data_IF_154734257205
#
_entry.id   IF_154734257205
#
_cell.length_a   1.000
_cell.length_b   1.000
_cell.length_c   1.000
_cell.angle_alpha   90.00
_cell.angle_beta   90.00
_cell.angle_gamma   90.00
#
_symmetry.space_group_name_H-M   'P 1'
#
loop_
_entity.id
_entity.type
_entity.pdbx_description
1 polymer ?
#
# COMPACT_ATOMS: atom_id res chain seq x y z
N UNK A 1 9.62 -26.64 23.59
CA UNK A 1 8.95 -25.29 23.27
C UNK A 1 9.08 -25.06 21.42
N UNK A 2 8.54 -25.97 20.76
CA UNK A 2 8.68 -25.75 19.05
C UNK A 2 8.44 -24.64 18.57
N UNK A 3 7.05 -24.42 18.75
CA UNK A 3 6.25 -23.29 18.68
C UNK A 3 6.50 -22.11 18.63
N UNK A 4 7.12 -21.35 19.82
CA UNK A 4 7.77 -20.37 19.68
C UNK A 4 8.93 -19.61 18.80
N UNK A 5 9.75 -20.53 18.12
CA UNK A 5 10.73 -20.51 17.26
C UNK A 5 9.91 -20.44 16.07
N UNK A 6 8.99 -21.19 15.60
CA UNK A 6 8.11 -21.08 14.01
C UNK A 6 7.78 -19.63 14.19
N UNK A 7 6.85 -19.03 14.90
CA UNK A 7 6.03 -17.73 15.17
C UNK A 7 7.16 -16.34 14.89
N UNK A 8 8.60 -16.75 15.18
CA UNK A 8 9.59 -15.82 15.36
C UNK A 8 10.03 -15.78 13.81
N UNK A 9 10.29 -16.80 13.32
CA UNK A 9 11.08 -17.01 12.17
C UNK A 9 9.73 -16.74 11.07
N UNK A 10 8.63 -17.03 11.21
CA UNK A 10 7.72 -16.72 10.10
C UNK A 10 7.38 -15.17 10.19
N UNK A 11 7.68 -14.46 11.61
CA UNK A 11 7.99 -12.97 11.47
C UNK A 11 8.94 -12.37 11.48
N UNK A 12 9.94 -12.49 11.17
CA UNK A 12 11.27 -12.38 9.89
C UNK A 12 11.37 -12.69 8.68
N UNK A 13 10.67 -13.30 8.39
CA UNK A 13 10.25 -13.43 6.71
C UNK A 13 9.20 -12.84 6.06
N UNK A 14 8.21 -12.14 7.42
CA UNK A 14 7.57 -11.53 6.78
C UNK A 14 8.41 -9.91 6.50
N UNK A 15 9.01 -9.85 7.82
CA UNK A 15 9.43 -8.49 7.78
C UNK A 15 10.68 -8.18 6.46
N UNK A 16 11.17 -9.44 6.51
CA UNK A 16 12.09 -9.64 5.26
C UNK A 16 11.77 -9.34 3.81
N UNK A 17 9.94 -9.84 3.63
CA UNK A 17 9.83 -9.77 2.45
C UNK A 17 8.92 -8.38 2.17
N UNK A 18 8.57 -7.80 3.68
CA UNK A 18 8.01 -6.51 2.94
C UNK A 18 8.97 -5.30 2.64
N UNK A 19 10.39 -5.55 3.14
CA UNK A 19 11.31 -5.15 2.77
C UNK A 19 11.56 -5.23 0.85
N UNK A 20 11.04 -6.12 0.64
CA UNK A 20 11.72 -6.28 -1.00
C UNK A 20 10.78 -6.43 -1.69
N UNK A 21 9.86 -5.51 -1.33
CA UNK A 21 8.65 -4.41 -2.33
C UNK A 21 8.96 -3.32 -2.42
N UNK A 22 9.77 -3.53 -3.60
CA UNK A 22 10.05 -2.64 -4.86
C UNK A 22 9.35 -2.16 -6.34
N UNK A 23 8.73 -3.10 -6.40
CA UNK A 23 8.15 -3.94 -7.85
C UNK A 23 6.62 -3.77 -7.64
N UNK A 24 5.77 -3.13 -7.25
CA UNK A 24 4.35 -3.50 -7.64
C UNK A 24 3.61 -2.36 -8.59
N UNK A 25 4.38 -1.24 -9.04
CA UNK A 25 3.85 -0.08 -9.59
C UNK A 25 2.83 0.69 -9.39
N UNK A 26 2.86 0.63 -7.57
CA UNK A 26 1.91 1.48 -6.81
C UNK A 26 2.20 2.62 -6.91
N UNK A 27 3.14 3.33 -6.80
CA UNK A 27 3.27 4.75 -7.28
C UNK A 27 2.22 5.76 -8.07
N UNK A 28 1.09 4.53 -8.86
CA UNK A 28 0.45 5.40 -10.14
C UNK A 28 -0.64 4.66 -10.08
N UNK A 29 -1.31 4.42 -9.35
CA UNK A 29 -2.50 3.46 -9.02
C UNK A 29 -3.83 4.51 -9.51
N UNK A 30 -3.55 5.26 -9.45
CA UNK A 30 -5.00 6.34 -10.00
C UNK A 30 -5.05 6.97 -11.36
N UNK A 31 -3.65 7.21 -11.98
CA UNK A 31 -3.31 7.57 -12.84
C UNK A 31 -2.94 6.88 -14.06
N UNK A 32 -3.24 6.08 -14.78
CA UNK A 32 -2.93 5.27 -16.20
C UNK A 32 -3.15 6.14 -17.05
N UNK A 33 -2.18 6.47 -18.08
CA UNK A 33 -1.98 6.91 -19.13
C UNK A 33 -3.40 6.31 -20.21
N UNK A 34 -3.86 5.13 -20.55
CA UNK A 34 -5.01 5.34 -21.07
C UNK A 34 -6.36 5.30 -20.38
N UNK A 35 -7.19 6.49 -21.02
CA UNK A 35 -8.58 6.31 -20.05
C UNK A 35 -9.16 5.32 -19.79
N UNK A 36 -9.00 4.37 -20.71
CA UNK A 36 -9.76 3.13 -20.55
C UNK A 36 -9.79 2.32 -19.18
N UNK A 37 -8.42 2.43 -18.51
CA UNK A 37 -8.02 2.01 -17.57
C UNK A 37 -8.03 2.67 -16.20
N UNK A 38 -8.71 3.20 -16.11
CA UNK A 38 -9.28 3.95 -14.73
C UNK A 38 -9.39 2.31 -14.01
N UNK A 39 -8.47 2.05 -13.18
CA UNK A 39 -8.56 1.09 -12.25
C UNK A 39 -9.57 0.93 -11.25
N UNK A 40 -10.89 0.42 -10.50
CA UNK A 40 -11.21 0.31 -10.03
C UNK A 40 -11.05 1.11 -8.73
N UNK A 41 -11.77 2.36 -8.65
CA UNK A 41 -11.31 3.72 -7.64
C UNK A 41 -12.71 3.49 -7.30
N UNK A 42 -12.84 3.73 -5.55
CA UNK A 42 -14.15 3.65 -4.79
C UNK A 42 -13.60 4.54 -3.75
N UNK A 43 -14.12 5.71 -3.47
CA UNK A 43 -13.60 6.62 -2.30
C UNK A 43 -14.48 6.07 -1.30
N UNK A 44 -13.69 5.79 -0.24
CA UNK A 44 -14.40 5.22 1.26
C UNK A 44 -14.82 6.24 2.30
N UNK A 45 -14.34 7.55 1.58
CA UNK A 45 -15.03 8.47 3.48
C UNK A 45 -16.13 8.78 3.21
N UNK A 46 -16.79 8.71 2.32
CA UNK A 46 -18.41 9.33 1.96
C UNK A 46 -19.31 8.06 1.82
N UNK A 47 -20.36 8.01 2.73
CA UNK A 47 -21.80 6.77 2.05
C UNK A 47 -21.54 6.78 1.18
N UNK A 48 -21.77 5.48 0.58
CA UNK A 48 -22.05 5.42 -0.57
C UNK A 48 -23.37 4.49 -1.28
N UNK A 49 -24.65 4.81 -1.65
CA UNK A 49 -25.67 3.80 -1.80
C UNK A 49 -25.14 2.50 -2.30
N UNK A 50 -24.67 3.13 -3.66
CA UNK A 50 -24.21 2.33 -5.17
C UNK A 50 -22.94 0.95 -5.00
N UNK A 51 -22.53 1.30 -3.46
CA UNK A 51 -21.12 0.51 -2.91
C UNK A 51 -21.52 -0.91 -2.82
N UNK A 52 -22.41 -1.31 -2.62
CA UNK A 52 -22.93 -3.01 -3.20
C UNK A 52 -22.64 -3.61 -3.96
N UNK A 53 -23.10 -2.76 -5.49
CA UNK A 53 -23.39 -2.57 -6.69
C UNK A 53 -21.51 -2.58 -6.94
N UNK A 54 -20.65 -1.70 -6.80
CA UNK A 54 -19.48 -1.33 -7.02
C UNK A 54 -18.61 -2.53 -6.45
N UNK A 55 -18.88 -3.26 -5.22
CA UNK A 55 -18.39 -4.53 -4.85
C UNK A 55 -18.83 -5.65 -5.63
N UNK A 56 -19.69 -5.94 -6.01
CA UNK A 56 -19.77 -6.93 -6.73
C UNK A 56 -19.49 -6.93 -8.32
N UNK A 57 -19.06 -5.66 -9.29
CA UNK A 57 -18.15 -5.21 -9.93
C UNK A 57 -16.93 -5.76 -9.91
N UNK A 58 -16.17 -5.30 -9.36
CA UNK A 58 -14.74 -5.13 -8.31
C UNK A 58 -14.58 -6.87 -8.48
N UNK A 59 -15.46 -7.66 -7.79
CA UNK A 59 -15.43 -9.16 -7.81
C UNK A 59 -15.29 -9.83 -8.87
N UNK A 60 -16.31 -9.57 -9.48
CA UNK A 60 -16.45 -10.59 -10.89
C UNK A 60 -15.24 -9.70 -12.18
N UNK A 61 -14.40 -8.54 -11.72
CA UNK A 61 -14.07 -7.99 -12.46
C UNK A 61 -12.17 -9.11 -11.83
N UNK A 62 -12.05 -9.47 -10.93
CA UNK A 62 -11.11 -10.29 -10.08
C UNK A 62 -11.01 -11.60 -10.12
N UNK A 63 -12.27 -11.52 -10.45
CA UNK A 63 -12.76 -13.06 -11.04
C UNK A 63 -12.08 -13.86 -12.25
N UNK A 64 -12.52 -12.92 -13.14
CA UNK A 64 -12.40 -12.60 -14.97
C UNK A 64 -10.36 -12.24 -15.26
N UNK A 65 -9.84 -11.64 -13.93
CA UNK A 65 -9.34 -11.46 -14.46
C UNK A 65 -8.01 -12.49 -13.85
N UNK A 66 -8.40 -13.18 -13.05
CA UNK A 66 -7.76 -14.49 -12.43
C UNK A 66 -7.97 -15.64 -13.57
N UNK A 67 -9.18 -15.91 -14.27
CA UNK A 67 -9.31 -16.99 -15.16
C UNK A 67 -8.74 -16.40 -16.29
N UNK A 68 -7.96 -15.26 -16.86
CA UNK A 68 -7.19 -15.35 -17.96
C UNK A 68 -5.60 -15.16 -17.11
N UNK A 69 -5.15 -15.71 -16.39
CA UNK A 69 -4.04 -15.88 -15.44
C UNK A 69 -2.98 -14.96 -14.70
N UNK A 70 -3.95 -13.54 -14.78
CA UNK A 70 -3.62 -12.32 -14.28
C UNK A 70 -4.07 -11.92 -12.51
N UNK A 71 -3.33 -12.17 -11.85
CA UNK A 71 -3.00 -12.16 -10.69
C UNK A 71 -3.70 -10.80 -10.12
N UNK A 72 -4.84 -9.93 -9.61
CA UNK A 72 -5.06 -9.02 -9.28
C UNK A 72 -5.68 -9.16 -7.84
N UNK A 73 -5.11 -7.77 -6.80
CA UNK A 73 -5.80 -7.91 -5.59
C UNK A 73 -6.68 -6.79 -5.76
N UNK A 74 -7.60 -6.82 -4.69
CA UNK A 74 -8.35 -5.72 -4.06
C UNK A 74 -7.75 -4.88 -2.53
N UNK A 75 -7.72 -3.81 -2.63
CA UNK A 75 -7.14 -3.43 -1.59
C UNK A 75 -7.19 -2.14 -1.15
N UNK A 76 -7.30 -1.44 0.20
CA UNK A 76 -7.71 -0.63 0.95
C UNK A 76 -6.08 0.44 0.62
N UNK A 77 -6.34 1.96 -0.10
CA UNK A 77 -5.43 2.78 0.33
C UNK A 77 -5.68 3.81 1.47
N UNK A 78 -4.54 4.04 2.08
CA UNK A 78 -4.48 5.22 3.02
C UNK A 78 -3.86 6.22 3.10
N UNK A 79 -4.08 7.67 2.80
CA UNK A 79 -3.44 9.01 2.61
C UNK A 79 -3.04 8.69 0.78
N UNK A 80 -3.16 9.93 -0.06
CA UNK A 80 -3.46 9.94 -1.11
C UNK A 80 -2.24 10.87 -1.60
N UNK A 81 -0.95 10.36 -2.09
CA UNK A 81 0.06 11.31 -2.73
C UNK A 81 -0.26 11.79 -4.11
N UNK A 82 -0.77 12.98 -4.62
CA UNK A 82 -0.94 13.23 -6.02
C UNK A 82 0.11 14.74 -6.20
N UNK A 83 0.98 14.08 -7.62
CA UNK A 83 1.71 15.54 -8.21
C UNK A 83 2.57 14.89 -9.39
N UNK A 84 3.85 15.71 -9.27
CA UNK A 84 5.14 15.03 -9.93
C UNK A 84 6.60 15.07 -8.90
N UNK A 85 7.31 13.76 -8.91
CA UNK A 85 7.92 13.87 -8.00
C UNK A 85 9.53 13.76 -9.26
N UNK A 86 10.38 14.67 -9.01
CA UNK A 86 11.82 14.50 -9.60
C UNK A 86 12.39 13.18 -9.25
N UNK A 87 13.00 12.62 -10.47
CA UNK A 87 13.88 11.42 -10.03
C UNK A 87 14.62 11.42 -11.14
N UNK A 88 15.89 10.76 -11.28
CA UNK A 88 17.35 10.98 -12.32
C UNK A 88 16.82 10.82 -13.98
N UNK A 89 15.50 10.15 -13.54
CA UNK A 89 15.01 9.77 -15.22
C UNK A 89 13.84 11.06 -15.50
N UNK A 90 14.05 11.82 -14.80
CA UNK A 90 13.29 13.51 -14.90
C UNK A 90 11.84 13.11 -14.04
N UNK A 91 10.66 14.14 -14.23
CA UNK A 91 9.90 14.03 -13.64
C UNK A 91 8.77 12.94 -14.06
N UNK A 92 8.64 12.33 -12.64
CA UNK A 92 7.22 10.79 -12.09
C UNK A 92 6.10 11.58 -12.38
N UNK A 93 4.84 11.21 -13.08
CA UNK A 93 3.84 11.19 -12.02
C UNK A 93 3.11 10.30 -11.40
N UNK A 94 2.71 10.63 -9.81
CA UNK A 94 2.17 9.81 -8.98
C UNK A 94 1.01 9.85 -8.80
N UNK A 95 0.14 9.24 -8.63
CA UNK A 95 -1.01 8.97 -7.75
C UNK A 95 -1.04 7.81 -6.89
N UNK A 96 -0.76 7.88 -5.76
CA UNK A 96 -0.16 6.55 -4.78
C UNK A 96 -1.12 6.59 -3.22
N UNK A 97 -1.72 5.73 -3.13
CA UNK A 97 -1.46 5.60 -1.33
C UNK A 97 -0.14 5.84 -0.73
N UNK A 98 -0.67 6.18 0.49
CA UNK A 98 1.17 6.21 1.15
C UNK A 98 1.22 5.27 2.25
N UNK A 99 -0.01 4.46 2.71
CA UNK A 99 0.50 3.21 3.00
C UNK A 99 -1.37 2.63 2.42
N UNK A 100 -1.17 1.32 2.47
CA UNK A 100 -2.36 0.58 2.31
C UNK A 100 -2.44 -1.12 2.83
N UNK A 101 -3.74 -1.50 2.88
CA UNK A 101 -3.42 -3.14 3.53
C UNK A 101 -4.18 -3.66 1.90
N UNK A 102 -4.05 -5.14 2.17
CA UNK A 102 -5.10 -6.21 1.34
C UNK A 102 -6.34 -6.37 1.92
N UNK A 103 -7.20 -6.64 0.96
CA UNK A 103 -8.59 -6.55 1.26
C UNK A 103 -9.06 -7.78 0.65
N UNK A 104 -10.13 -8.23 1.39
CA UNK A 104 -10.93 -9.44 0.73
C UNK A 104 -12.45 -8.74 -0.38
N UNK A 105 -13.19 -9.33 -1.05
CA UNK A 105 -14.38 -9.39 -1.45
C UNK A 105 -15.01 -10.81 -1.39
N UNK A 106 -16.23 -11.33 -0.34
CA UNK A 106 -17.03 -11.87 -0.29
C UNK A 106 -18.11 -12.01 -0.73
N UNK A 107 -18.35 -12.96 -1.48
CA UNK A 107 -20.23 -13.06 -2.37
C UNK A 107 -20.75 -13.52 -1.02
N UNK A 108 -22.00 -13.14 -0.50
CA UNK A 108 -23.11 -13.88 0.63
C UNK A 108 -23.08 -14.56 -0.17
N UNK A 109 -23.19 -16.30 0.75
CA UNK A 109 -24.28 -16.99 0.08
C UNK A 109 -25.59 -17.45 0.16
N UNK A 110 -26.14 -16.05 0.83
CA UNK A 110 -27.31 -16.28 1.87
C UNK A 110 -28.30 -15.53 0.70
N UNK A 111 -27.68 -14.47 0.06
CA UNK A 111 -28.26 -13.21 -0.96
C UNK A 111 -27.41 -13.18 -1.93
N UNK A 112 -27.95 -13.10 -2.79
CA UNK A 112 -27.50 -13.32 -4.56
C UNK A 112 -27.09 -11.56 -4.98
N UNK A 113 -25.74 -11.47 -5.41
CA UNK A 113 -25.62 -10.48 -6.02
C UNK A 113 -25.39 -9.46 -4.84
N UNK A 114 -25.03 -9.73 -3.31
CA UNK A 114 -24.16 -9.08 -1.84
C UNK A 114 -23.16 -9.50 -1.91
N UNK A 115 -22.08 -8.62 -1.93
CA UNK A 115 -20.66 -8.48 -1.37
C UNK A 115 -20.33 -7.92 -0.36
N UNK A 116 -19.93 -8.39 0.51
CA UNK A 116 -18.76 -7.87 1.81
C UNK A 116 -17.81 -7.61 1.60
N UNK A 117 -17.28 -6.12 2.32
CA UNK A 117 -15.66 -5.50 2.13
C UNK A 117 -15.16 -6.15 3.35
N UNK A 118 -14.00 -6.81 2.98
CA UNK A 118 -13.21 -7.16 4.54
C UNK A 118 -12.07 -6.72 4.31
N UNK A 119 -11.51 -5.62 5.12
CA UNK A 119 -10.14 -4.86 5.24
C UNK A 119 -9.33 -5.79 5.80
N UNK A 120 -8.26 -6.47 5.40
CA UNK A 120 -7.05 -7.60 6.09
C UNK A 120 -5.70 -6.45 6.67
N UNK A 121 -6.19 -5.57 8.06
CA UNK A 121 -5.61 -4.95 8.92
C UNK A 121 -4.41 -5.27 9.03
N UNK A 122 -4.15 -6.71 9.68
CA UNK A 122 -2.61 -7.24 9.91
C UNK A 122 -1.42 -7.38 8.65
N UNK A 123 -2.14 -6.42 7.39
CA UNK A 123 -1.10 -6.58 6.04
C UNK A 123 -1.28 -5.00 5.83
N UNK A 124 -1.29 -4.16 6.71
CA UNK A 124 -1.19 -2.59 6.58
C UNK A 124 0.32 -2.38 6.55
N UNK A 125 0.90 -1.74 5.52
CA UNK A 125 2.13 -1.81 5.18
C UNK A 125 2.15 0.03 4.59
N UNK A 126 3.60 0.46 4.76
CA UNK A 126 3.77 1.91 3.80
C UNK A 126 4.02 1.26 2.34
N UNK A 127 3.80 2.50 1.27
CA UNK A 127 3.81 2.14 0.02
C UNK A 127 5.57 2.40 -0.60
N UNK A 128 6.10 1.47 0.15
CA UNK A 128 7.85 1.50 -0.31
C UNK A 128 8.02 1.81 -2.16
N UNK A 129 7.11 1.35 -2.65
CA UNK A 129 7.43 2.04 -4.10
C UNK A 129 7.66 3.77 -4.16
N UNK A 130 6.38 4.33 -3.35
CA UNK A 130 6.41 5.50 -3.41
C UNK A 130 7.41 6.44 -2.17
N UNK A 131 7.79 5.46 -1.52
CA UNK A 131 8.71 5.86 -0.62
C UNK A 131 10.42 6.34 -1.52
N UNK A 132 10.32 4.87 -1.80
CA UNK A 132 12.01 5.04 -2.75
C UNK A 132 11.85 5.76 -3.87
N UNK A 133 10.52 6.14 -4.29
CA UNK A 133 10.48 7.05 -5.40
C UNK A 133 11.24 8.86 -4.62
N UNK A 134 10.90 9.19 -3.71
CA UNK A 134 10.64 10.13 -3.30
C UNK A 134 12.22 10.42 -2.58
N UNK A 135 12.98 9.52 -2.42
CA UNK A 135 14.77 9.42 -2.03
C UNK A 135 15.08 9.38 -3.25
N UNK A 136 14.85 9.41 -4.10
CA UNK A 136 15.75 8.96 -5.22
C UNK A 136 17.16 7.92 -5.51
N UNK A 137 16.43 6.66 -6.25
CA UNK A 137 17.51 5.84 -6.27
C UNK A 137 18.19 6.42 -7.44
N UNK A 138 19.70 6.57 -7.25
CA UNK A 138 20.86 6.92 -7.98
C UNK A 138 20.74 5.70 -9.53
N UNK A 139 21.12 6.24 -10.20
CA UNK A 139 21.55 5.15 -11.45
C UNK A 139 21.94 3.56 -11.43
N UNK A 140 21.31 2.30 -11.50
CA UNK A 140 22.34 1.49 -11.46
C UNK A 140 23.36 1.62 -12.19
N UNK A 141 24.68 1.83 -11.87
CA UNK A 141 25.90 2.22 -12.53
C UNK A 141 26.08 1.14 -13.63
N UNK A 142 26.40 1.82 -14.92
CA UNK A 142 26.33 1.24 -16.08
C UNK A 142 27.27 -0.08 -15.59
N UNK A 143 26.60 -1.52 -15.76
CA UNK A 143 27.02 -2.87 -15.88
C UNK A 143 28.31 -2.42 -16.05
N UNK A 144 29.72 -2.17 -16.05
CA UNK A 144 30.78 -2.77 -16.39
C UNK A 144 31.06 -4.75 -16.32
N UNK A 145 31.14 -5.17 -17.22
CA UNK A 145 30.73 -6.36 -16.94
C UNK A 145 32.07 -7.44 -16.47
N UNK A 146 32.56 -6.94 -15.36
CA UNK A 146 33.54 -7.89 -14.37
C UNK A 146 33.11 -8.06 -12.88
N UNK A 147 32.76 -9.16 -12.34
CA UNK A 147 32.79 -9.20 -10.91
C UNK A 147 31.07 -8.83 -10.77
N UNK A 148 29.91 -9.87 -10.91
CA UNK A 148 28.87 -10.06 -10.29
C UNK A 148 29.27 -10.46 -9.28
N UNK A 149 29.08 -10.20 -8.29
CA UNK A 149 28.76 -10.25 -6.74
C UNK A 149 28.55 -8.92 -5.77
N UNK A 150 27.66 -8.36 -6.07
CA UNK A 150 27.16 -7.62 -4.89
C UNK A 150 26.24 -6.55 -5.38
N UNK A 151 24.82 -6.21 -6.05
CA UNK A 151 23.92 -5.64 -6.76
C UNK A 151 23.19 -5.04 -5.20
N UNK A 152 23.64 -4.75 -4.16
CA UNK A 152 23.15 -4.02 -2.69
C UNK A 152 23.43 -2.38 -3.78
N UNK A 153 22.46 -1.78 -3.14
CA UNK A 153 22.31 -0.50 -3.82
C UNK A 153 23.93 0.54 -2.95
N UNK A 154 24.24 1.19 -3.52
CA UNK A 154 25.64 1.84 -3.02
C UNK A 154 25.36 3.28 -1.88
N UNK A 155 24.39 3.47 -1.91
CA UNK A 155 23.43 4.47 -0.40
C UNK A 155 22.70 3.71 -0.30
N UNK A 156 22.33 2.74 0.60
CA UNK A 156 21.22 2.48 1.26
C UNK A 156 20.45 3.55 2.19
N UNK A 157 19.19 3.58 2.36
CA UNK A 157 18.39 4.62 2.98
C UNK A 157 18.91 4.81 3.92
N UNK A 158 19.51 6.27 4.66
CA UNK A 158 20.28 6.44 5.84
C UNK A 158 19.04 5.45 7.18
N UNK A 159 20.40 4.93 7.83
CA UNK A 159 19.42 3.92 9.03
C UNK A 159 18.77 5.09 9.42
N UNK A 160 18.93 6.27 9.90
CA UNK A 160 18.06 7.34 10.72
C UNK A 160 16.40 7.49 9.77
N UNK A 161 16.68 7.43 8.43
CA UNK A 161 15.23 7.58 7.52
C UNK A 161 14.29 5.88 7.48
N UNK A 162 15.38 4.90 7.87
CA UNK A 162 14.71 3.64 8.18
C UNK A 162 14.01 3.54 9.26
N UNK A 163 14.28 3.89 10.32
CA UNK A 163 14.30 4.35 11.56
C UNK A 163 12.38 5.02 11.71
N UNK A 164 12.79 6.19 10.85
CA UNK A 164 11.57 6.91 10.65
C UNK A 164 10.52 6.20 9.77
N UNK A 165 10.53 5.32 8.92
CA UNK A 165 9.43 4.74 8.63
C UNK A 165 8.89 3.37 9.10
N UNK A 166 9.82 2.71 9.65
CA UNK A 166 9.64 2.02 11.04
C UNK A 166 9.19 2.52 12.00
N UNK A 167 9.15 3.64 12.87
CA UNK A 167 8.02 3.77 13.54
C UNK A 167 6.64 4.27 12.88
N UNK A 168 6.37 4.48 11.79
CA UNK A 168 5.44 4.79 11.10
C UNK A 168 4.34 3.28 11.06
N UNK A 169 5.39 2.47 10.33
CA UNK A 169 5.05 1.47 10.46
C UNK A 169 4.29 0.27 11.51
N UNK A 170 5.02 0.66 13.01
CA UNK A 170 4.52 0.22 14.12
C UNK A 170 3.25 1.04 14.11
N UNK A 171 2.92 2.67 14.19
CA UNK A 171 1.77 3.46 14.25
C UNK A 171 0.86 3.18 13.95
N UNK A 172 0.80 2.90 12.48
CA UNK A 172 -0.29 1.94 11.51
C UNK A 172 -0.26 0.75 11.76
N UNK A 173 0.76 -0.50 12.26
CA UNK A 173 0.02 -1.76 13.39
C UNK A 173 -0.57 -1.22 14.57
N UNK A 174 -0.13 -0.59 15.19
CA UNK A 174 -0.87 -0.65 16.29
C UNK A 174 -1.90 0.66 16.22
N UNK A 175 -2.75 1.21 15.13
CA UNK A 175 -3.69 1.85 14.67
C UNK A 175 -4.72 0.71 14.85
N UNK A 176 -4.44 -0.55 13.42
CA UNK A 176 -4.74 -1.87 13.01
C UNK A 176 -5.25 -2.42 13.89
N UNK A 177 -4.47 -2.53 15.19
CA UNK A 177 -4.49 -3.62 15.97
C UNK A 177 -5.54 -2.96 17.21
N UNK A 178 -5.64 -1.59 17.55
CA UNK A 178 -6.65 -1.39 18.92
C UNK A 178 -8.07 -1.72 18.65
N UNK A 179 -8.42 -2.85 17.44
CA UNK A 179 -9.88 -3.11 17.57
C UNK A 179 -11.23 -2.66 17.81
N UNK A 180 -11.46 -1.78 16.18
CA UNK A 180 -12.48 -1.55 15.58
C UNK A 180 -12.45 -2.01 14.53
N UNK A 181 -13.62 -3.16 13.84
CA UNK A 181 -13.33 -3.32 11.92
C UNK A 181 -13.79 -1.38 11.59
N UNK A 182 -15.20 -0.51 12.34
CA UNK A 182 -15.02 1.14 12.14
C UNK A 182 -13.29 1.66 12.57
N UNK A 183 -12.89 1.42 12.99
CA UNK A 183 -11.23 2.46 13.31
C UNK A 183 -11.09 2.50 11.71
N UNK A 184 -11.54 4.03 12.19
CA UNK A 184 -11.48 5.10 10.97
C UNK A 184 -9.88 5.26 11.34
N UNK A 185 -9.45 4.85 10.06
CA UNK A 185 -7.52 5.68 9.94
C UNK A 185 -8.76 6.55 9.03
N UNK A 186 -9.10 8.01 9.96
CA UNK A 186 -9.52 8.85 9.34
C UNK A 186 -8.10 9.88 9.28
N UNK A 187 -8.67 11.18 8.01
CA UNK A 187 -7.67 11.78 7.65
C UNK A 187 -6.91 12.85 9.35
N UNK A 188 -7.47 12.89 10.06
CA UNK A 188 -6.89 13.22 11.75
C UNK A 188 -5.42 12.26 12.08
N UNK A 189 -5.76 11.41 11.54
CA UNK A 189 -4.91 10.56 12.08
C UNK A 189 -3.87 9.87 11.17
N UNK A 190 -3.70 9.81 9.78
CA UNK A 190 -2.97 10.09 8.47
C UNK A 190 -1.75 11.59 8.75
N UNK A 191 -2.38 12.76 8.88
CA UNK A 191 -1.94 13.95 8.82
C UNK A 191 -0.81 14.13 9.93
N UNK A 192 -0.59 13.55 11.23
CA UNK A 192 0.28 13.47 11.94
C UNK A 192 1.34 12.95 11.00
N UNK A 193 1.12 11.46 10.78
CA UNK A 193 2.23 10.09 10.28
C UNK A 193 2.76 10.96 9.19
N UNK A 194 2.60 11.59 7.88
CA UNK A 194 3.15 12.68 7.01
C UNK A 194 3.56 13.67 7.24
N UNK A 195 3.34 14.26 8.07
CA UNK A 195 3.63 15.59 9.03
C UNK A 195 5.21 15.00 9.86
N UNK A 196 5.17 13.81 10.51
CA UNK A 196 6.39 13.19 10.88
C UNK A 196 7.13 12.91 9.70
N UNK A 197 7.19 12.12 8.75
CA UNK A 197 7.62 11.78 7.69
C UNK A 197 8.66 13.49 7.07
N UNK A 198 7.62 14.24 7.06
CA UNK A 198 8.09 15.86 6.30
C UNK A 198 9.22 16.25 6.86
N UNK A 199 8.91 16.36 8.38
CA UNK A 199 9.65 16.78 9.30
C UNK A 199 10.95 16.26 9.31
N UNK A 200 11.06 14.77 9.44
CA UNK A 200 12.25 13.63 9.44
C UNK A 200 13.12 13.51 8.07
N UNK A 201 12.39 13.71 7.56
CA UNK A 201 12.83 13.23 5.89
C UNK A 201 13.10 13.96 4.90
N UNK A 202 13.96 14.61 4.19
CA UNK A 202 14.64 15.60 3.72
C UNK A 202 13.53 15.55 2.67
N UNK A 203 14.00 15.24 1.74
CA UNK A 203 13.49 14.39 0.03
C UNK A 203 11.68 14.76 0.50
N UNK A 204 10.87 14.67 1.69
CA UNK A 204 9.94 14.30 1.80
C UNK A 204 8.93 16.25 1.95
N UNK A 205 9.87 16.95 2.59
CA UNK A 205 10.07 18.62 2.84
C UNK A 205 8.81 18.79 1.55
N UNK A 206 8.94 18.66 0.32
CA UNK A 206 8.32 19.48 -0.85
C UNK A 206 6.73 18.62 -1.05
N UNK A 207 6.36 17.66 -0.46
CA UNK A 207 4.94 17.34 0.01
C UNK A 207 4.42 18.04 0.86
N UNK A 208 3.06 18.75 0.28
CA UNK A 208 2.35 19.56 0.83
C UNK A 208 1.51 18.78 1.39
N UNK A 209 0.85 19.08 2.55
CA UNK A 209 -0.21 18.73 3.11
C UNK A 209 -1.36 19.03 3.06
N UNK A 210 -2.63 18.85 2.40
CA UNK A 210 -3.93 19.16 2.06
C UNK A 210 -4.86 19.29 3.39
N UNK A 211 -5.54 20.27 4.00
CA UNK A 211 -6.64 20.28 4.72
C UNK A 211 -8.09 19.74 4.29
N UNK A 212 -7.99 20.19 3.28
CA UNK A 212 -9.39 19.91 2.24
C UNK A 212 -9.36 18.67 1.60
N UNK A 213 -10.56 18.07 1.93
CA UNK A 213 -10.72 17.04 1.43
C UNK A 213 -10.81 16.45 -0.13
N UNK A 214 -10.23 15.63 -0.77
CA UNK A 214 -9.53 15.26 -1.84
C UNK A 214 -11.19 15.06 -2.85
N UNK A 215 -10.89 15.57 -3.89
CA UNK A 215 -11.61 15.38 -5.09
C UNK A 215 -11.80 15.02 -6.31
N UNK A 216 -12.46 13.81 -6.61
CA UNK A 216 -11.95 12.83 -7.79
C UNK A 216 -11.40 13.38 -9.15
N UNK A 217 -12.32 14.91 -9.37
CA UNK A 217 -12.32 15.60 -10.66
C UNK A 217 -11.23 16.37 -10.96
N UNK A 218 -10.67 16.27 -9.92
CA UNK A 218 -9.70 17.35 -9.89
C UNK A 218 -8.05 16.61 -9.53
N UNK A 219 -8.31 14.93 -10.08
CA UNK A 219 -6.69 14.49 -10.12
C UNK A 219 -5.92 14.94 -11.50
N UNK A 220 -6.61 15.15 -12.91
CA UNK A 220 -5.70 15.73 -13.73
C UNK A 220 -4.78 17.10 -13.38
N UNK A 221 -5.82 17.96 -12.70
CA UNK A 221 -4.80 19.25 -12.03
C UNK A 221 -4.04 18.71 -10.88
N UNK A 222 -4.01 18.15 -10.07
CA UNK A 222 -2.76 17.40 -9.53
C UNK A 222 -1.94 16.76 -9.92
N UNK A 223 -2.21 15.69 -10.25
CA UNK A 223 -1.08 15.19 -11.38
C UNK A 223 0.12 15.55 -12.03
N UNK A 224 -0.57 16.59 -13.08
CA UNK A 224 0.46 17.31 -13.42
C UNK A 224 1.27 18.64 -12.83
N UNK A 225 1.08 18.73 -11.50
CA UNK A 225 1.71 19.61 -10.26
C UNK A 225 3.02 19.15 -10.09
N UNK A 226 3.86 20.29 -10.18
CA UNK A 226 5.27 19.85 -9.82
C UNK A 226 5.63 19.81 -7.90
N UNK A 227 4.68 20.09 -7.34
CA UNK A 227 4.13 19.99 -5.83
C UNK A 227 3.67 19.04 -5.40
N UNK A 228 3.87 17.44 -5.39
CA UNK A 228 3.01 16.71 -4.48
C UNK A 228 2.38 17.45 -3.28
N UNK A 229 0.87 16.71 -3.74
CA UNK A 229 0.54 17.15 -2.16
C UNK A 229 -0.35 15.77 -1.71
N UNK A 230 -0.26 15.46 -0.29
CA UNK A 230 -0.89 14.49 0.19
C UNK A 230 -2.44 15.37 0.62
N UNK A 231 -3.23 14.38 0.52
CA UNK A 231 -4.62 14.00 1.10
C UNK A 231 -4.71 13.05 1.87
N UNK A 232 -5.43 13.20 3.06
CA UNK A 232 -5.81 12.11 4.34
C UNK A 232 -7.06 11.80 4.08
N UNK A 233 -6.96 10.53 2.84
CA UNK A 233 -7.65 10.42 2.13
C UNK A 233 -7.96 8.88 1.99
N UNK A 234 -9.07 8.12 2.13
CA UNK A 234 -8.87 6.78 1.96
C UNK A 234 -9.98 6.11 1.04
N UNK A 235 -8.93 4.55 -0.27
CA UNK A 235 -9.91 4.74 -1.02
C UNK A 235 -9.55 3.26 -1.56
N UNK A 236 -10.80 2.82 -2.24
CA UNK A 236 -10.74 1.19 -2.98
C UNK A 236 -9.73 1.59 -3.79
N UNK A 237 -8.61 0.72 -4.49
CA UNK A 237 -8.26 0.24 -5.66
C UNK A 237 -8.09 -1.14 -6.07
N UNK A 238 -7.87 -1.52 -7.36
CA UNK A 238 -7.34 -2.83 -7.51
C UNK A 238 -5.78 -2.53 -8.21
N UNK A 239 -5.20 -3.01 -8.02
CA UNK A 239 -3.77 -3.37 -8.47
C UNK A 239 -2.98 -5.17 -8.53
N UNK A 240 -2.17 -4.91 -9.19
CA UNK A 240 -1.84 -6.59 -10.02
C UNK A 240 -0.83 -7.04 -8.71
N UNK A 241 -1.31 -8.08 -8.27
CA UNK A 241 -0.63 -9.13 -6.84
C UNK A 241 1.39 -9.01 -7.57
N UNK A 242 1.64 -8.09 -6.89
CA UNK A 242 3.48 -8.37 -6.62
C UNK A 242 3.26 -9.78 -6.11
N UNK A 243 4.68 -10.70 -7.16
CA UNK A 243 4.85 -11.87 -5.78
C UNK A 243 4.95 -12.16 -4.73
N UNK A 244 5.59 -11.29 -4.36
CA UNK A 244 6.41 -10.70 -2.76
C UNK A 244 5.32 -9.88 -2.29
N UNK A 245 3.85 -9.54 -2.83
CA UNK A 245 3.00 -9.43 -1.60
C UNK A 245 2.01 -10.17 -1.13
N UNK A 246 2.13 -11.52 -2.29
CA UNK A 246 1.04 -12.85 -2.19
C UNK A 246 1.86 -13.77 -1.15
N UNK A 247 3.44 -13.51 -1.13
CA UNK A 247 4.10 -14.30 -0.08
C UNK A 247 4.06 -13.61 1.24
N UNK A 248 3.58 -12.32 1.70
CA UNK A 248 3.31 -11.59 2.60
C UNK A 248 1.80 -12.26 3.09
N UNK A 249 1.20 -12.12 2.06
CA UNK A 249 -0.91 -12.42 3.06
C UNK A 249 -0.38 -13.94 3.32
N UNK A 250 0.15 -14.67 2.48
CA UNK A 250 0.40 -16.23 2.72
C UNK A 250 1.02 -16.19 4.34
N UNK A 251 2.28 -15.29 4.84
CA UNK A 251 2.81 -15.93 6.11
C UNK A 251 2.00 -15.21 7.01
N UNK A 252 1.32 -13.89 6.71
CA UNK A 252 0.38 -13.17 8.08
C UNK A 252 -0.45 -14.37 8.37
N UNK A 253 -1.01 -14.63 7.14
CA UNK A 253 -2.17 -15.55 7.23
C UNK A 253 -1.80 -17.36 8.04
N UNK A 254 -0.41 -17.79 7.53
CA UNK A 254 0.20 -18.82 8.27
C UNK A 254 0.80 -18.30 9.94
N UNK A 255 1.32 -17.06 9.87
CA UNK A 255 1.36 -16.79 11.27
C UNK A 255 0.04 -16.54 12.09
N UNK A 256 -1.13 -16.23 11.55
CA UNK A 256 -2.16 -16.22 12.30
C UNK A 256 -3.19 -17.73 12.84
N UNK A 257 -2.71 -18.21 11.36
CA UNK A 257 -3.05 -20.26 11.94
C UNK A 257 -2.68 -20.87 12.74
N UNK A 258 -1.21 -19.91 13.24
CA UNK A 258 -0.07 -20.79 14.22
C UNK A 258 -0.34 -20.40 15.41
N UNK A 259 -0.79 -19.20 15.27
CA UNK A 259 -1.06 -18.00 16.70
C UNK A 259 -2.35 -18.96 17.13
N UNK A 260 -2.94 -19.03 16.66
CA UNK A 260 -4.70 -19.98 16.72
C UNK A 260 -4.39 -21.06 17.24
N UNK A 261 -4.33 -22.07 16.24
CA UNK A 261 -3.20 -23.53 17.16
C UNK A 261 -2.70 -23.51 18.47
N UNK A 262 -1.87 -22.57 18.68
CA UNK A 262 -1.24 -22.39 19.99
C UNK A 262 -2.18 -21.82 20.91
N UNK A 263 -3.34 -21.19 20.94
CA UNK A 263 -4.37 -21.18 21.64
C UNK A 263 -5.48 -21.94 21.81
N UNK A 264 -5.48 -22.83 20.85
CA UNK A 264 -6.45 -23.85 21.79
C UNK A 264 -5.71 -25.18 22.00
N UNK A 265 -4.57 -25.02 22.32
CA UNK A 265 -3.71 -26.45 22.69
C UNK A 265 -2.69 -25.86 23.95
N UNK A 266 -3.34 -24.58 24.93
CA UNK A 266 -3.43 -24.54 25.87
C UNK A 266 -4.63 -24.59 26.76
#
# INVERSE_FOLDING_TARGET
>A
MPGVSVISYLRYLHDVNRKLLQRGGLENVLYRKAASQNPFYHQFDQPDPARPAHWLSALRHLQNSEARGVALRPLLGFGLVLGQVETWKGWKRVAAPFAFCNSRLIEDEDRPNSVQFEPLWDTITLNYDLLTLFLGQEEPDELDDSDSTSLLPKQGVGGQVLAVFTQIEQDLERLACDLNPDARLIGPELAPMINYVRNSVAEFRSVRVSNAPYEQRRLAEFVESRSPVFFAHRFFFIAPAAGELTTMTALAELIRQSERKNQNAL
#
